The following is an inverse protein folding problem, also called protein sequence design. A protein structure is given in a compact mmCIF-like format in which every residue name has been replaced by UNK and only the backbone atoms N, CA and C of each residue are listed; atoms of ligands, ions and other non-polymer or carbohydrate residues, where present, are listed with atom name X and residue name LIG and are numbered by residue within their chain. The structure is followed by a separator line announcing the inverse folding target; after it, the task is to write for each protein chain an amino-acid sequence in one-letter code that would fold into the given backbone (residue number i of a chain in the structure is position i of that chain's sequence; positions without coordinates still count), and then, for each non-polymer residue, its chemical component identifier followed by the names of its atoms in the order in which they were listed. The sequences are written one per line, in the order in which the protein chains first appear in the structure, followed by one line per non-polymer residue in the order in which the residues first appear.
data_IF_809268537487
#
_entry.id   IF_809268537487
#
_cell.length_a   1.000
_cell.length_b   1.000
_cell.length_c   1.000
_cell.angle_alpha   90.00
_cell.angle_beta   90.00
_cell.angle_gamma   90.00
#
_symmetry.space_group_name_H-M   'P 1'
#
loop_
_entity.id
_entity.type
_entity.pdbx_description
1 polymer ?
#
# COMPACT_ATOMS: atom_id res chain seq x y z
N UNK A 1 8.45 -8.31 26.27
CA UNK A 1 8.65 -9.71 25.89
C UNK A 1 10.04 -9.60 24.63
N UNK A 2 10.85 -10.96 24.55
CA UNK A 2 11.82 -11.43 24.08
C UNK A 2 11.65 -12.61 23.61
N UNK A 3 11.47 -12.37 21.73
CA UNK A 3 11.68 -14.17 21.08
C UNK A 3 13.00 -14.49 21.00
N UNK A 4 13.53 -15.39 21.14
CA UNK A 4 14.32 -16.73 20.94
C UNK A 4 14.91 -17.62 19.98
N UNK A 5 15.11 -17.92 19.71
CA UNK A 5 15.37 -19.31 18.51
C UNK A 5 14.99 -19.06 17.36
N UNK A 6 14.78 -17.82 17.01
CA UNK A 6 13.84 -17.54 15.41
C UNK A 6 14.98 -17.85 14.41
N UNK A 7 14.63 -18.65 13.41
CA UNK A 7 15.33 -18.05 11.77
C UNK A 7 14.84 -16.53 11.34
N UNK A 8 15.66 -15.56 11.74
CA UNK A 8 15.23 -14.13 11.28
C UNK A 8 15.00 -13.75 10.10
N UNK A 9 14.25 -13.02 9.01
CA UNK A 9 14.33 -12.89 7.84
C UNK A 9 14.20 -11.18 8.24
N UNK A 10 15.33 -10.39 7.68
CA UNK A 10 14.91 -8.64 8.60
C UNK A 10 14.46 -8.04 7.67
N UNK A 11 15.19 -8.39 6.28
CA UNK A 11 14.65 -7.43 4.78
C UNK A 11 15.48 -6.30 5.22
N UNK A 12 16.23 -6.18 5.98
CA UNK A 12 17.53 -4.81 6.35
C UNK A 12 18.65 -5.25 5.75
N UNK A 13 19.11 -4.51 4.07
CA UNK A 13 20.84 -4.75 4.04
C UNK A 13 20.44 -6.32 3.95
N UNK A 14 20.09 -7.39 3.04
CA UNK A 14 19.91 -8.66 3.26
C UNK A 14 20.53 -9.10 4.43
N UNK A 15 20.10 -8.67 5.44
CA UNK A 15 20.85 -9.23 6.78
C UNK A 15 19.47 -9.82 7.53
N UNK A 16 20.04 -11.90 7.88
CA UNK A 16 19.14 -12.72 7.75
C UNK A 16 19.89 -13.15 9.74
N UNK A 17 19.43 -13.60 10.16
CA UNK A 17 19.83 -14.55 11.43
C UNK A 17 19.46 -15.96 11.81
N UNK A 18 19.72 -16.27 11.04
CA UNK A 18 19.41 -18.76 11.11
C UNK A 18 19.65 -18.78 12.44
N UNK A 19 19.66 -18.66 13.48
CA UNK A 19 19.07 -18.56 15.11
C UNK A 19 19.47 -17.11 15.48
N UNK A 20 18.15 -16.77 15.71
CA UNK A 20 18.69 -15.44 16.07
C UNK A 20 17.26 -14.94 17.17
N UNK A 21 16.92 -13.37 17.77
CA UNK A 21 16.34 -12.78 18.66
C UNK A 21 15.90 -11.56 18.68
N UNK A 22 15.03 -11.54 18.99
CA UNK A 22 13.83 -9.74 19.00
C UNK A 22 13.25 -9.55 19.90
N UNK A 23 14.26 -8.31 20.66
CA UNK A 23 13.97 -7.63 21.61
C UNK A 23 11.98 -6.33 21.28
N UNK A 24 11.49 -6.63 22.20
CA UNK A 24 10.60 -5.68 22.02
C UNK A 24 10.00 -5.15 23.13
N UNK A 25 9.86 -4.18 23.08
CA UNK A 25 9.24 -2.74 24.00
C UNK A 25 8.79 -1.68 23.77
N UNK A 26 7.48 -1.37 24.52
CA UNK A 26 6.48 -0.30 23.97
C UNK A 26 5.52 -0.60 22.61
N UNK A 27 5.70 -1.60 22.27
CA UNK A 27 5.07 -1.83 20.97
C UNK A 27 6.34 -1.68 19.65
N UNK A 28 7.41 -1.54 19.83
CA UNK A 28 8.55 -1.25 18.90
C UNK A 28 9.57 -2.44 19.37
N UNK A 29 10.18 -3.26 18.41
CA UNK A 29 11.67 -3.45 18.00
C UNK A 29 12.10 -2.95 18.62
N UNK A 30 13.11 -2.96 19.78
CA UNK A 30 13.92 -2.33 20.53
C UNK A 30 15.77 -2.86 20.01
N UNK A 31 15.59 -4.46 20.05
CA UNK A 31 16.67 -4.65 19.25
C UNK A 31 16.18 -6.06 18.61
N UNK A 32 17.23 -6.29 17.70
CA UNK A 32 17.39 -7.51 16.89
C UNK A 32 19.10 -8.24 16.68
N UNK A 33 18.87 -10.12 16.69
CA UNK A 33 20.49 -9.96 16.69
C UNK A 33 20.77 -11.25 16.56
N UNK A 34 22.12 -12.14 16.49
CA UNK A 34 21.94 -13.35 16.86
C UNK A 34 22.38 -13.89 17.92
N UNK A 35 21.65 -15.59 18.36
CA UNK A 35 21.65 -16.17 19.30
C UNK A 35 22.93 -15.80 20.26
N UNK A 36 23.99 -15.83 19.63
CA UNK A 36 25.58 -15.85 20.04
C UNK A 36 25.86 -14.26 20.34
N UNK A 37 25.49 -13.41 20.45
CA UNK A 37 25.23 -12.16 20.98
C UNK A 37 25.13 -12.22 22.60
N UNK A 38 26.55 -11.50 23.10
CA UNK A 38 26.58 -11.56 24.60
C UNK A 38 26.01 -10.64 25.15
N UNK A 39 24.93 -9.67 24.54
CA UNK A 39 24.21 -8.97 25.19
C UNK A 39 22.88 -9.24 25.42
N UNK A 40 22.54 -10.85 24.70
CA UNK A 40 21.23 -11.68 25.20
C UNK A 40 21.40 -12.02 26.65
N UNK A 41 21.74 -12.36 27.23
CA UNK A 41 21.93 -12.89 28.40
C UNK A 41 21.40 -11.48 29.38
N UNK A 42 21.92 -10.71 29.35
CA UNK A 42 21.36 -9.22 30.08
C UNK A 42 19.98 -9.09 29.64
N UNK A 43 19.80 -9.09 28.08
CA UNK A 43 18.30 -8.71 27.80
C UNK A 43 17.44 -9.34 28.27
N UNK A 44 17.56 -10.85 28.59
CA UNK A 44 17.10 -11.89 28.95
C UNK A 44 16.90 -11.81 30.45
N UNK A 45 17.71 -11.63 30.90
CA UNK A 45 17.49 -11.51 32.97
C UNK A 45 16.56 -10.39 33.24
N UNK A 46 16.41 -9.86 32.52
CA UNK A 46 15.32 -8.28 32.79
C UNK A 46 13.95 -8.24 31.77
N UNK A 47 13.66 -9.04 30.98
CA UNK A 47 12.15 -9.64 30.56
C UNK A 47 11.57 -11.27 31.50
N UNK A 48 10.51 -10.71 31.81
CA UNK A 48 9.52 -11.61 32.21
C UNK A 48 8.93 -12.46 31.30
N UNK A 49 8.78 -12.04 29.64
CA UNK A 49 7.83 -12.56 29.07
C UNK A 49 8.94 -13.22 27.78
N UNK A 50 9.35 -14.39 27.69
CA UNK A 50 10.36 -15.06 26.93
C UNK A 50 9.30 -16.29 26.03
N UNK A 51 9.46 -15.83 24.75
CA UNK A 51 9.08 -16.56 23.56
C UNK A 51 9.91 -17.62 22.79
N UNK A 52 10.23 -18.92 22.75
CA UNK A 52 10.81 -19.53 22.29
C UNK A 52 10.44 -20.08 20.78
N UNK A 53 10.76 -19.23 20.07
CA UNK A 53 10.17 -19.20 18.13
C UNK A 53 10.85 -21.09 17.30
N UNK A 54 11.40 -21.41 18.72
CA UNK A 54 12.00 -22.96 18.73
C UNK A 54 12.13 -23.54 16.71
N UNK A 55 12.91 -22.46 16.45
CA UNK A 55 13.38 -22.74 14.69
C UNK A 55 12.51 -21.87 13.98
N UNK A 56 11.24 -21.26 14.17
CA UNK A 56 10.16 -21.01 13.27
C UNK A 56 10.68 -20.06 12.38
N UNK A 57 10.59 -19.87 10.66
CA UNK A 57 10.87 -18.45 10.21
C UNK A 57 10.11 -17.42 10.92
N UNK A 58 10.67 -16.03 11.45
CA UNK A 58 9.85 -14.44 11.74
C UNK A 58 10.48 -13.77 10.45
N UNK A 59 9.51 -13.55 9.80
CA UNK A 59 9.29 -12.58 8.89
C UNK A 59 8.60 -11.09 9.31
N UNK A 60 8.82 -9.58 9.09
CA UNK A 60 8.08 -8.28 9.16
C UNK A 60 6.40 -8.66 8.72
N UNK A 61 5.72 -8.26 9.68
CA UNK A 61 4.42 -8.28 9.27
C UNK A 61 4.02 -7.88 7.47
N UNK A 62 3.34 -8.41 6.87
CA UNK A 62 3.01 -8.32 6.00
C UNK A 62 2.17 -7.36 5.15
N UNK A 63 2.43 -6.58 4.39
CA UNK A 63 1.75 -5.24 3.73
C UNK A 63 0.90 -5.49 2.29
N UNK A 64 0.16 -5.11 2.43
CA UNK A 64 -0.81 -5.16 1.51
C UNK A 64 -1.18 -3.47 0.71
N UNK A 65 -0.30 -2.93 -0.50
CA UNK A 65 -0.11 -1.84 -0.76
C UNK A 65 -1.35 -0.92 -1.47
N UNK A 66 -2.43 -1.84 -1.41
CA UNK A 66 -3.89 -1.11 -2.47
C UNK A 66 -4.86 -1.90 -1.75
N UNK A 67 -5.59 -2.10 -1.26
CA UNK A 67 -7.05 -2.37 -1.18
C UNK A 67 -7.61 -1.47 -0.69
N UNK A 68 -9.36 -2.01 -0.63
CA UNK A 68 -10.52 -0.90 -0.34
C UNK A 68 -11.41 -1.53 1.00
N UNK A 69 -10.03 -2.58 1.82
CA UNK A 69 -10.50 -2.66 3.44
C UNK A 69 -11.23 -2.22 4.24
N UNK A 70 -12.16 -2.54 5.00
CA UNK A 70 -13.31 -1.68 5.54
C UNK A 70 -14.30 -0.69 5.04
N UNK A 71 -14.09 -0.48 3.42
CA UNK A 71 -14.90 0.51 3.00
C UNK A 71 -16.09 -0.02 2.21
N UNK A 72 -16.52 -2.06 1.75
CA UNK A 72 -17.27 -2.56 1.56
C UNK A 72 -17.80 -3.36 2.32
N UNK A 73 -18.77 -3.33 3.04
CA UNK A 73 -19.14 -4.29 3.94
C UNK A 73 -19.47 -5.69 3.67
N UNK A 74 -19.68 -6.62 4.31
CA UNK A 74 -20.28 -7.94 4.23
C UNK A 74 -21.29 -7.97 3.59
N UNK A 75 -22.07 -7.29 3.29
CA UNK A 75 -23.31 -7.32 3.48
C UNK A 75 -23.46 -7.02 1.59
N UNK A 76 -22.61 -6.19 1.28
CA UNK A 76 -22.46 -5.80 -0.41
C UNK A 76 -23.74 -5.22 -0.72
N UNK A 77 -24.36 -4.50 0.16
CA UNK A 77 -25.38 -3.67 -0.25
C UNK A 77 -25.19 -1.90 -0.36
N UNK A 78 -26.11 -1.23 -0.28
CA UNK A 78 -25.31 0.59 -1.02
C UNK A 78 -24.83 0.63 0.63
N UNK A 79 -25.44 0.19 1.56
CA UNK A 79 -25.21 0.68 3.54
C UNK A 79 -24.17 0.47 3.22
N UNK A 80 -23.61 -0.20 3.11
CA UNK A 80 -22.23 -0.78 3.38
C UNK A 80 -21.21 -0.65 1.97
N UNK A 81 -21.56 -0.18 1.35
CA UNK A 81 -20.67 0.71 0.31
C UNK A 81 -20.04 2.03 0.19
N UNK A 82 -19.03 2.49 1.01
CA UNK A 82 -18.61 3.10 0.79
C UNK A 82 -17.27 3.40 -0.09
N UNK A 83 -17.06 2.88 -1.06
CA UNK A 83 -15.96 2.72 -1.88
C UNK A 83 -15.68 3.86 -2.95
N UNK A 84 -16.94 4.27 -3.14
CA UNK A 84 -16.85 5.35 -4.38
C UNK A 84 -17.85 6.61 -4.17
N UNK A 85 -17.72 7.94 -3.80
CA UNK A 85 -18.37 8.78 -4.45
C UNK A 85 -18.68 9.18 -5.84
N UNK A 86 -19.24 8.24 -6.57
CA UNK A 86 -19.67 8.47 -7.96
C UNK A 86 -20.71 9.73 -8.45
N UNK A 87 -21.18 10.57 -7.62
CA UNK A 87 -21.96 11.93 -7.70
C UNK A 87 -20.87 12.88 -8.35
N UNK A 88 -19.47 13.00 -8.05
CA UNK A 88 -18.72 14.16 -8.30
C UNK A 88 -17.48 13.33 -8.92
N UNK A 89 -16.83 13.73 -10.28
CA UNK A 89 -15.86 13.52 -10.77
C UNK A 89 -14.32 14.00 -9.82
N UNK A 90 -14.41 14.63 -8.98
CA UNK A 90 -13.29 15.25 -8.53
C UNK A 90 -13.35 15.29 -7.33
N UNK A 91 -13.18 14.61 -6.38
CA UNK A 91 -13.10 14.53 -4.79
C UNK A 91 -12.06 14.32 -4.31
N UNK A 92 -11.29 15.24 -3.92
CA UNK A 92 -9.72 15.12 -3.38
C UNK A 92 -9.77 14.93 -1.99
N UNK A 93 -11.02 15.90 -1.46
CA UNK A 93 -11.03 16.59 -0.01
C UNK A 93 -11.92 14.85 1.03
N UNK A 94 -11.98 13.85 0.43
CA UNK A 94 -12.58 12.73 0.57
C UNK A 94 -11.58 12.25 1.53
N UNK A 95 -11.97 11.51 2.59
CA UNK A 95 -10.74 10.96 3.61
C UNK A 95 -11.02 9.77 3.80
N UNK A 96 -10.37 8.57 3.22
CA UNK A 96 -10.52 6.96 3.85
C UNK A 96 -11.04 6.73 5.30
N UNK A 97 -10.42 7.43 6.12
CA UNK A 97 -10.42 7.57 7.38
C UNK A 97 -11.59 7.90 7.88
N UNK A 98 -12.85 8.71 6.99
CA UNK A 98 -13.97 9.02 7.53
C UNK A 98 -15.26 7.37 7.44
N UNK A 99 -14.42 6.77 6.11
CA UNK A 99 -15.85 6.10 6.02
C UNK A 99 -15.32 4.35 6.08
N UNK A 100 -14.15 4.06 7.03
CA UNK A 100 -13.22 2.62 7.24
C UNK A 100 -14.07 2.06 8.35
N UNK A 101 -14.68 1.03 8.26
CA UNK A 101 -15.79 0.32 9.08
C UNK A 101 -14.44 -0.61 9.93
N UNK A 102 -13.33 -0.39 11.16
CA UNK A 102 -12.68 -1.03 11.78
C UNK A 102 -13.17 -2.49 12.57
N UNK A 103 -14.55 -2.70 12.35
CA UNK A 103 -14.66 -3.75 12.85
C UNK A 103 -15.39 -4.63 11.20
N UNK A 104 -15.15 -4.22 10.26
CA UNK A 104 -15.23 -5.62 9.35
C UNK A 104 -14.52 -6.59 9.37
N UNK A 105 -14.93 -7.93 9.31
CA UNK A 105 -14.44 -9.33 9.60
C UNK A 105 -12.99 -9.24 8.62
N UNK A 106 -12.65 -9.12 7.16
CA UNK A 106 -11.78 -8.73 6.87
C UNK A 106 -10.53 -8.77 7.54
N UNK A 107 -10.39 -7.28 8.23
CA UNK A 107 -9.28 -6.84 9.39
C UNK A 107 -8.68 -7.97 10.10
N UNK A 108 -9.54 -9.38 10.48
CA UNK A 108 -9.21 -10.60 11.38
C UNK A 108 -8.58 -11.53 10.68
N UNK A 109 -9.50 -11.74 9.41
CA UNK A 109 -9.02 -12.42 7.84
C UNK A 109 -7.45 -11.75 7.61
N UNK A 110 -7.04 -11.03 7.26
CA UNK A 110 -6.28 -10.02 7.20
C UNK A 110 -5.02 -10.54 8.32
N UNK A 111 -5.05 -10.08 9.51
CA UNK A 111 -4.33 -10.51 10.51
C UNK A 111 -3.66 -11.56 10.57
N UNK A 112 -5.06 -12.89 10.56
CA UNK A 112 -4.55 -14.23 10.30
C UNK A 112 -3.59 -14.99 9.34
N UNK A 113 -3.62 -14.06 8.44
CA UNK A 113 -2.83 -13.98 7.40
C UNK A 113 -1.61 -13.35 7.26
N UNK A 114 -1.13 -12.81 8.39
CA UNK A 114 -0.21 -12.32 8.56
C UNK A 114 0.07 -10.83 8.17
N UNK A 115 -1.15 -10.19 7.33
CA UNK A 115 -1.48 -8.90 7.03
C UNK A 115 -1.10 -7.81 8.04
N UNK A 116 -0.04 -6.79 8.40
CA UNK A 116 -0.54 -6.27 9.64
C UNK A 116 -0.76 -4.70 9.43
N UNK A 117 -0.89 -4.46 7.85
CA UNK A 117 -0.36 -2.70 7.58
C UNK A 117 -0.94 -3.09 5.84
N UNK A 118 -2.03 -2.21 5.74
CA UNK A 118 -2.74 -1.96 4.61
C UNK A 118 -2.98 -0.88 4.27
N UNK A 119 -2.74 -0.08 2.98
CA UNK A 119 -2.86 0.58 2.34
C UNK A 119 -4.41 0.99 1.39
N UNK A 120 -5.59 1.77 1.97
CA UNK A 120 -6.81 1.78 2.32
C UNK A 120 -7.31 3.02 1.64
N UNK A 121 -8.85 2.84 0.73
CA UNK A 121 -8.91 4.04 -0.07
C UNK A 121 -9.73 4.17 -0.67
N UNK A 122 -10.48 4.72 -1.31
CA UNK A 122 -11.67 4.89 -2.75
C UNK A 122 -11.06 3.52 -3.47
N UNK A 123 -12.14 3.44 -4.29
CA UNK A 123 -11.92 2.40 -5.28
C UNK A 123 -11.47 4.10 -6.88
N UNK A 124 -11.37 3.17 -8.12
CA UNK A 124 -11.40 4.11 -9.17
C UNK A 124 -12.68 4.69 -10.07
N UNK A 125 -13.85 4.45 -9.52
CA UNK A 125 -14.88 5.34 -10.08
C UNK A 125 -14.39 6.62 -10.32
N UNK A 126 -13.83 7.65 -9.92
CA UNK A 126 -13.71 8.88 -9.87
C UNK A 126 -12.08 8.99 -10.89
N UNK A 127 -11.68 10.28 -11.98
CA UNK A 127 -10.34 10.41 -12.34
C UNK A 127 -9.55 10.91 -10.67
N UNK A 128 -10.45 12.33 -9.98
CA UNK A 128 -9.45 12.27 -8.80
C UNK A 128 -10.45 11.66 -7.47
N UNK A 129 -10.12 10.67 -6.99
CA UNK A 129 -11.29 9.51 -5.98
C UNK A 129 -10.99 10.23 -4.66
N UNK A 130 -9.54 10.41 -3.91
CA UNK A 130 -9.41 10.95 -2.43
C UNK A 130 -8.59 10.42 -1.73
N UNK A 131 -8.23 10.98 -0.58
CA UNK A 131 -7.09 10.60 0.23
C UNK A 131 -7.24 9.05 0.80
N UNK A 132 -6.00 8.73 0.36
CA UNK A 132 -5.90 6.85 1.12
C UNK A 132 -4.85 7.13 2.28
N UNK A 133 -5.31 6.29 3.14
CA UNK A 133 -4.65 5.74 4.51
C UNK A 133 -4.24 4.46 4.70
N UNK A 134 -2.94 4.92 5.25
CA UNK A 134 -2.10 3.27 5.18
C UNK A 134 -2.49 3.23 6.97
N UNK A 135 -2.63 1.78 7.56
CA UNK A 135 -3.45 2.01 8.39
C UNK A 135 -3.33 0.19 8.89
N UNK A 136 -2.60 -0.09 10.84
CA UNK A 136 -2.78 -1.05 10.81
C UNK A 136 -4.37 -2.19 10.59
N UNK A 137 -4.08 -3.05 10.95
CA UNK A 137 -5.15 -4.44 10.53
C UNK A 137 -5.61 -4.43 11.86
N UNK A 138 -5.00 -4.26 12.69
CA UNK A 138 -5.43 -4.11 14.48
C UNK A 138 -5.91 -2.94 15.34
N UNK A 139 -6.88 -3.04 15.53
CA UNK A 139 -7.58 -1.92 16.35
C UNK A 139 -8.99 -2.28 16.92
N UNK A 140 -9.44 -0.97 17.19
CA UNK A 140 -11.15 -1.11 17.41
C UNK A 140 -11.39 0.53 16.86
N UNK A 141 -10.61 1.03 16.83
CA UNK A 141 -11.27 2.29 16.60
C UNK A 141 -9.68 3.07 15.35
N UNK A 142 -10.44 3.61 14.20
CA UNK A 142 -9.51 4.13 13.18
C UNK A 142 -8.13 5.08 13.55
N UNK A 143 -9.01 6.00 15.06
CA UNK A 143 -7.72 6.79 14.90
C UNK A 143 -6.17 5.89 15.96
N UNK A 144 -6.81 4.90 15.90
CA UNK A 144 -6.11 4.00 17.16
C UNK A 144 -4.62 3.36 16.11
N UNK A 145 -5.80 3.19 14.38
CA UNK A 145 -5.13 2.18 13.30
C UNK A 145 -4.03 2.85 12.52
N UNK A 146 -4.33 4.26 12.49
CA UNK A 146 -3.63 5.14 11.67
C UNK A 146 -2.02 5.10 11.28
N UNK A 147 -1.46 4.70 10.37
CA UNK A 147 0.11 5.01 10.48
C UNK A 147 0.24 5.87 9.63
N UNK A 148 -0.57 6.39 8.42
CA UNK A 148 -0.07 7.62 7.99
C UNK A 148 -1.48 8.03 7.06
N UNK A 149 -1.96 9.03 7.57
CA UNK A 149 -3.33 9.91 6.84
C UNK A 149 -3.21 11.53 6.61
N UNK A 150 -3.05 11.64 5.05
CA UNK A 150 -3.05 11.28 4.11
C UNK A 150 -2.00 10.12 3.83
N UNK A 151 -1.99 9.30 2.86
CA UNK A 151 -0.97 7.93 2.11
C UNK A 151 -0.44 8.38 1.37
N UNK A 152 -1.53 9.18 0.17
CA UNK A 152 -1.62 9.40 -1.34
C UNK A 152 -3.08 9.38 -1.24
N UNK A 153 -2.87 10.60 -2.98
CA UNK A 153 -4.40 11.08 -3.47
C UNK A 153 -4.67 9.48 -4.62
N UNK A 154 -5.66 8.71 -4.35
CA UNK A 154 -5.84 7.68 -5.11
C UNK A 154 -6.58 9.13 -6.89
N UNK A 155 -6.11 8.23 -7.97
CA UNK A 155 -6.05 9.25 -9.20
C UNK A 155 -6.92 7.86 -9.90
N UNK A 156 -7.54 8.04 -10.82
CA UNK A 156 -8.04 6.90 -11.54
C UNK A 156 -8.05 7.32 -13.37
N UNK A 157 -7.44 6.44 -14.18
CA UNK A 157 -7.31 6.50 -15.81
C UNK A 157 -8.19 5.00 -16.27
N UNK A 158 -8.27 5.17 -17.88
CA UNK A 158 -9.04 3.75 -18.37
C UNK A 158 -10.20 3.81 -18.50
N UNK A 159 -10.68 2.51 -18.35
CA UNK A 159 -12.10 1.86 -18.11
C UNK A 159 -13.30 2.69 -16.76
N UNK A 160 -12.83 2.38 -15.65
CA UNK A 160 -13.60 2.43 -14.57
C UNK A 160 -14.07 3.79 -14.86
N UNK A 161 -13.61 5.10 -14.71
CA UNK A 161 -14.59 6.60 -14.67
C UNK A 161 -15.03 6.77 -15.82
N UNK A 162 -14.78 5.96 -17.01
CA UNK A 162 -15.43 6.38 -18.47
C UNK A 162 -16.75 5.46 -18.31
N UNK A 163 -16.76 3.99 -17.51
CA UNK A 163 -18.61 3.60 -17.61
C UNK A 163 -19.04 4.13 -16.19
N UNK A 164 -18.18 4.45 -15.17
CA UNK A 164 -19.33 4.99 -13.97
C UNK A 164 -20.15 6.20 -14.73
N UNK A 165 -19.41 7.16 -15.61
CA UNK A 165 -20.01 8.54 -15.61
C UNK A 165 -20.69 8.08 -17.02
N UNK A 166 -20.38 7.59 -17.86
CA UNK A 166 -21.31 6.78 -19.03
C UNK A 166 -23.00 6.66 -18.90
N UNK A 167 -22.78 5.51 -17.66
CA UNK A 167 -23.97 4.62 -17.23
C UNK A 167 -24.96 6.31 -16.74
N UNK A 168 -24.54 7.38 -16.17
CA UNK A 168 -25.13 7.98 -15.65
C UNK A 168 -25.38 9.37 -16.92
N UNK A 169 -24.99 8.96 -17.94
CA UNK A 169 -24.83 10.14 -19.25
C UNK A 169 -23.83 11.52 -18.51
N UNK A 170 -23.19 11.50 -17.93
CA UNK A 170 -22.49 12.57 -17.47
C UNK A 170 -20.99 12.28 -18.01
N UNK A 171 -20.14 13.42 -17.54
CA UNK A 171 -18.63 13.50 -18.19
C UNK A 171 -18.03 13.22 -16.79
N UNK A 172 -16.68 11.91 -17.08
CA UNK A 172 -15.79 11.66 -18.40
C UNK A 172 -16.82 10.60 -18.86
N UNK A 173 -16.89 10.43 -20.63
CA UNK A 173 -17.56 9.49 -21.10
C UNK A 173 -15.98 9.10 -21.91
N UNK A 174 -15.00 9.63 -22.09
CA UNK A 174 -13.02 9.35 -22.73
C UNK A 174 -12.20 9.41 -22.31
N UNK A 175 -11.13 9.11 -22.45
CA UNK A 175 -10.14 9.13 -21.84
C UNK A 175 -9.41 10.25 -22.15
N UNK A 176 -9.89 11.07 -22.84
CA UNK A 176 -9.20 12.90 -23.04
C UNK A 176 -10.21 13.71 -22.17
N UNK A 177 -11.71 13.11 -21.58
CA UNK A 177 -12.34 13.99 -20.45
C UNK A 177 -11.67 13.64 -19.32
N UNK A 178 -11.37 11.91 -18.99
CA UNK A 178 -10.37 11.80 -17.99
C UNK A 178 -9.22 12.73 -17.65
N UNK A 179 -8.87 12.62 -18.37
CA UNK A 179 -7.09 13.24 -18.35
C UNK A 179 -7.29 14.45 -18.43
N UNK A 180 -8.43 15.23 -18.76
CA UNK A 180 -8.87 17.07 -18.52
C UNK A 180 -9.18 16.88 -17.15
N UNK A 181 -9.80 16.56 -16.41
CA UNK A 181 -10.75 16.65 -15.64
C UNK A 181 -9.38 16.50 -14.33
N UNK A 182 -8.51 15.31 -14.86
CA UNK A 182 -7.72 15.44 -13.49
C UNK A 182 -6.22 16.99 -13.70
N UNK A 183 -6.44 16.78 -14.93
CA UNK A 183 -5.30 18.31 -15.25
C UNK A 183 -5.63 19.41 -14.67
N UNK A 184 -7.22 19.41 -14.87
CA UNK A 184 -8.21 20.91 -14.40
C UNK A 184 -8.15 20.64 -12.94
N UNK A 185 -8.38 19.40 -12.39
CA UNK A 185 -7.79 19.50 -10.38
C UNK A 185 -6.02 19.84 -9.83
N UNK A 186 -5.58 19.21 -10.84
CA UNK A 186 -4.05 19.41 -10.54
C UNK A 186 -3.70 20.82 -10.62
N UNK A 187 -3.97 21.54 -11.96
CA UNK A 187 -3.88 22.68 -12.09
C UNK A 187 -4.13 23.52 -11.61
N UNK A 188 -5.42 24.12 -10.66
CA UNK A 188 -6.37 24.34 -9.82
C UNK A 188 -5.59 24.17 -8.39
N UNK A 189 -5.28 22.92 -7.96
CA UNK A 189 -4.52 22.82 -6.64
C UNK A 189 -2.85 23.29 -6.76
N UNK A 190 -2.47 23.84 -7.39
CA UNK A 190 -0.70 24.06 -8.30
C UNK A 190 -0.97 25.21 -7.49
N UNK A 191 -1.91 26.03 -8.96
CA UNK A 191 -2.20 27.59 -8.65
C UNK A 191 -2.59 28.06 -7.38
N UNK A 192 -3.50 27.28 -6.54
CA UNK A 192 -3.47 27.45 -5.15
C UNK A 192 -2.46 27.58 -3.63
N UNK A 193 -1.54 26.48 -4.49
CA UNK A 193 -0.27 26.30 -3.72
C UNK A 193 0.85 27.05 -3.87
N UNK A 194 0.86 28.09 -4.80
CA UNK A 194 1.27 28.44 -5.30
C UNK A 194 1.26 30.08 -5.15
N UNK A 195 -0.45 30.59 -4.67
CA UNK A 195 -0.88 31.65 -3.92
C UNK A 195 -0.64 31.76 -2.55
N UNK A 196 -0.65 30.30 -1.79
CA UNK A 196 -0.36 30.33 -0.49
C UNK A 196 0.96 30.77 -0.49
N UNK A 197 1.90 30.08 -1.04
CA UNK A 197 3.20 30.26 -0.73
C UNK A 197 3.69 31.98 -1.13
N UNK A 198 3.07 32.88 -2.18
CA UNK A 198 2.92 34.35 -2.77
C UNK A 198 3.53 34.65 -1.32
N UNK A 199 1.30 34.70 -0.21
CA UNK A 199 1.12 35.46 0.51
C UNK A 199 2.08 35.47 1.56
N UNK A 200 2.37 33.97 1.94
CA UNK A 200 3.63 33.36 3.03
C UNK A 200 4.75 34.52 3.05
N UNK A 201 5.62 34.51 1.77
CA UNK A 201 6.48 35.07 1.42
C UNK A 201 6.28 37.15 1.56
N UNK A 202 5.15 37.25 1.09
CA UNK A 202 4.62 38.97 1.07
C UNK A 202 3.56 39.29 1.44
N UNK A 203 3.17 39.23 2.56
CA UNK A 203 1.57 39.51 3.28
C UNK A 203 1.55 40.75 2.72
N UNK A 204 2.28 41.74 2.83
CA UNK A 204 1.92 43.03 2.49
C UNK A 204 1.42 43.58 0.99
N UNK A 205 1.85 42.75 0.07
CA UNK A 205 1.65 42.76 -1.80
C UNK A 205 0.59 42.16 -1.72
N UNK A 206 0.11 40.80 -1.08
CA UNK A 206 -1.09 39.48 -1.75
C UNK A 206 -1.81 39.18 -0.31
N UNK A 207 -2.71 39.01 -0.85
CA UNK A 207 -3.83 38.42 0.02
C UNK A 207 -3.84 36.66 0.31
N UNK A 208 -3.97 36.50 1.44
CA UNK A 208 -4.75 35.01 2.00
C UNK A 208 -5.46 34.11 0.89
N UNK A 209 -5.18 33.61 0.02
CA UNK A 209 -6.65 32.72 -1.29
C UNK A 209 -7.45 32.25 -0.30
N UNK A 210 -8.30 32.49 -0.57
CA UNK A 210 -9.74 31.88 0.15
C UNK A 210 -9.95 29.99 0.19
N UNK A 211 -10.30 29.80 1.80
CA UNK A 211 -10.09 28.38 1.70
C UNK A 211 -11.03 27.66 0.51
N UNK A 212 -10.45 26.95 -0.14
CA UNK A 212 -10.93 25.65 -0.84
C UNK A 212 -10.24 24.22 -0.24
N UNK A 213 -11.67 23.42 -0.04
CA UNK A 213 -11.39 22.07 0.54
C UNK A 213 -10.86 21.47 -0.23
N UNK A 214 -11.20 21.44 -1.72
CA UNK A 214 -10.67 20.24 -3.03
C UNK A 214 -9.05 20.81 -2.84
N UNK A 215 -8.57 21.60 -3.09
CA UNK A 215 -7.31 22.41 -3.45
C UNK A 215 -6.72 22.04 -2.56
N UNK A 216 -6.95 22.37 -1.16
CA UNK A 216 -6.22 22.07 0.09
C UNK A 216 -5.62 20.75 0.14
N UNK A 217 -6.49 19.45 0.00
CA UNK A 217 -6.20 18.27 -0.38
C UNK A 217 -5.08 17.59 -0.84
N UNK A 218 -4.99 18.61 -2.29
CA UNK A 218 -4.18 18.37 -3.00
C UNK A 218 -2.63 18.91 -2.42
N UNK A 219 -2.42 19.88 -1.78
CA UNK A 219 -1.43 20.52 -0.99
C UNK A 219 -0.26 19.26 -1.31
N UNK A 220 -0.83 18.28 -0.23
CA UNK A 220 0.17 17.44 -0.27
C UNK A 220 1.47 16.92 -1.27
N UNK A 221 0.89 16.45 -2.20
CA UNK A 221 1.39 16.81 -3.34
C UNK A 221 2.31 17.38 -4.12
N UNK A 222 2.40 18.79 -4.13
CA UNK A 222 2.92 19.65 -4.64
C UNK A 222 4.33 19.66 -3.32
N UNK A 223 3.98 19.64 -2.34
CA UNK A 223 5.18 19.39 -1.12
C UNK A 223 6.10 18.13 -1.10
N UNK A 224 5.47 17.54 -1.79
CA UNK A 224 6.28 15.68 -1.79
C UNK A 224 6.09 15.10 -0.85
N UNK A 225 4.75 15.19 0.29
CA UNK A 225 4.59 14.44 1.58
C UNK A 225 3.98 13.41 1.40
N UNK A 226 3.45 13.49 0.11
CA UNK A 226 2.25 12.11 0.01
C UNK A 226 2.56 11.85 -1.88
N UNK A 227 2.65 10.48 -2.40
CA UNK A 227 2.30 10.30 -3.70
C UNK A 227 1.07 10.82 -4.38
N UNK A 228 0.61 11.08 -5.42
CA UNK A 228 -0.64 10.36 -6.32
C UNK A 228 -0.73 8.57 -6.45
N UNK A 229 -1.57 8.03 -6.33
CA UNK A 229 -1.78 6.65 -6.78
C UNK A 229 -2.58 6.22 -7.95
N UNK A 230 -1.84 6.61 -9.20
CA UNK A 230 -2.71 6.48 -10.69
C UNK A 230 -2.92 5.29 -10.25
N UNK A 231 -4.66 5.00 -10.56
CA UNK A 231 -5.23 3.39 -11.06
C UNK A 231 -4.93 3.63 -12.74
N UNK A 232 -4.37 2.34 -13.12
CA UNK A 232 -3.90 2.35 -14.86
C UNK A 232 -3.88 0.82 -15.27
N UNK A 233 -4.09 0.25 -16.38
CA UNK A 233 -4.12 -1.25 -17.06
C UNK A 233 -3.58 -0.56 -18.43
N UNK A 234 -4.53 -0.43 -19.24
CA UNK A 234 -3.41 -0.22 -20.35
C UNK A 234 -2.10 0.64 -21.09
N UNK A 235 -1.41 0.28 -21.65
CA UNK A 235 -0.37 1.22 -21.81
C UNK A 235 -0.13 2.85 -22.09
N UNK A 236 -1.55 2.92 -23.00
CA UNK A 236 -1.62 4.55 -23.14
C UNK A 236 -2.19 4.95 -21.88
N UNK A 237 -3.03 4.33 -20.85
CA UNK A 237 -2.84 4.86 -20.15
C UNK A 237 -2.18 5.25 -19.08
N UNK A 238 -1.27 3.98 -18.35
CA UNK A 238 0.35 3.85 -17.96
C UNK A 238 1.07 5.42 -18.58
N UNK A 239 1.18 5.58 -19.37
CA UNK A 239 2.35 6.40 -20.35
C UNK A 239 1.44 7.80 -20.41
N UNK A 240 0.14 8.22 -19.98
CA UNK A 240 -0.93 9.21 -19.94
C UNK A 240 -0.57 9.63 -18.46
N UNK A 241 -0.92 8.56 -17.32
CA UNK A 241 -0.51 9.14 -15.96
C UNK A 241 0.93 9.51 -16.04
N UNK A 242 1.94 9.18 -16.36
CA UNK A 242 3.56 9.59 -16.12
C UNK A 242 3.25 10.84 -16.83
N UNK A 243 2.70 11.14 -18.15
CA UNK A 243 2.65 12.79 -18.75
C UNK A 243 2.32 13.38 -17.25
N UNK A 244 1.27 13.17 -17.12
CA UNK A 244 0.49 14.20 -15.98
C UNK A 244 1.24 14.64 -14.83
N UNK A 245 1.71 13.63 -14.59
CA UNK A 245 2.54 13.44 -12.75
C UNK A 245 3.51 14.25 -13.38
N UNK A 246 4.95 14.22 -14.75
CA UNK A 246 5.64 15.03 -15.17
C UNK A 246 5.33 16.17 -15.56
N UNK A 247 4.38 16.75 -15.96
CA UNK A 247 3.71 18.19 -15.76
C UNK A 247 3.06 18.82 -14.93
N UNK A 248 3.22 18.17 -13.59
CA UNK A 248 2.56 18.80 -12.58
C UNK A 248 3.96 18.52 -11.56
N UNK A 249 4.99 17.80 -11.71
CA UNK A 249 6.00 17.60 -11.25
C UNK A 249 5.64 17.00 -9.48
N UNK A 250 4.65 16.20 -9.69
CA UNK A 250 4.46 15.20 -8.79
C UNK A 250 5.06 14.02 -8.08
N UNK A 251 5.41 13.23 -6.96
CA UNK A 251 5.41 12.18 -6.99
C UNK A 251 4.36 11.35 -7.26
N UNK A 252 4.84 9.91 -7.60
CA UNK A 252 3.69 9.39 -8.27
C UNK A 252 3.92 7.70 -7.93
N UNK A 253 2.45 6.81 -8.23
CA UNK A 253 3.02 5.14 -7.90
C UNK A 253 1.97 5.02 -8.83
N UNK A 254 2.81 3.82 -9.58
CA UNK A 254 1.58 2.67 -10.75
C UNK A 254 0.72 1.41 -9.87
N UNK A 255 -0.40 2.00 -9.98
CA UNK A 255 -1.41 0.97 -9.69
C UNK A 255 -2.09 -0.23 -10.31
N UNK A 256 -1.79 -1.36 -10.05
CA UNK A 256 -2.00 -2.44 -11.35
C UNK A 256 -0.93 -2.55 -12.58
N UNK A 257 -0.68 -1.48 -13.18
CA UNK A 257 -0.29 -0.95 -14.22
C UNK A 257 -0.16 -2.36 -15.20
N UNK A 258 -1.68 -3.16 -15.36
CA UNK A 258 -1.27 -4.39 -16.41
C UNK A 258 -0.31 -4.16 -17.17
N UNK A 259 -0.43 -3.87 -18.27
CA UNK A 259 0.39 -3.76 -19.44
C UNK A 259 1.60 -3.41 -18.94
N UNK A 260 2.38 -2.96 -17.96
CA UNK A 260 3.58 -2.61 -17.98
C UNK A 260 4.90 -3.76 -17.76
N UNK A 261 4.47 -4.60 -18.20
CA UNK A 261 5.75 -5.68 -18.15
C UNK A 261 5.94 -6.19 -19.44
N UNK A 262 5.16 -5.50 -20.65
CA UNK A 262 5.22 -5.00 -22.08
C UNK A 262 6.11 -4.41 -22.55
N UNK A 263 6.45 -3.38 -21.60
CA UNK A 263 7.18 -1.98 -21.84
C UNK A 263 8.15 -1.35 -20.95
N UNK A 264 8.66 -2.22 -20.26
CA UNK A 264 9.60 -2.28 -19.14
C UNK A 264 10.40 -1.27 -19.91
N UNK A 265 11.16 -1.48 -20.43
CA UNK A 265 12.38 -0.68 -21.40
C UNK A 265 12.08 0.55 -21.30
N UNK A 266 10.48 0.98 -22.10
CA UNK A 266 10.15 2.15 -22.16
C UNK A 266 9.96 3.19 -20.78
N UNK A 267 9.48 2.09 -19.49
CA UNK A 267 9.72 2.53 -18.03
C UNK A 267 10.81 2.92 -17.81
N UNK A 268 11.69 2.88 -18.22
CA UNK A 268 13.75 2.90 -17.82
C UNK A 268 13.61 4.13 -17.53
N UNK A 269 14.18 4.78 -16.54
CA UNK A 269 14.70 6.16 -15.89
C UNK A 269 13.38 7.48 -15.68
N UNK A 270 12.40 7.01 -15.65
CA UNK A 270 10.62 7.44 -15.14
C UNK A 270 10.64 7.71 -13.69
N UNK A 271 10.57 8.64 -13.00
CA UNK A 271 10.23 8.56 -11.56
C UNK A 271 9.32 8.37 -10.71
N UNK A 272 8.76 7.22 -10.85
CA UNK A 272 7.42 6.59 -10.19
C UNK A 272 8.38 6.24 -9.10
N UNK A 273 7.67 6.08 -7.71
CA UNK A 273 8.48 5.20 -6.46
C UNK A 273 8.38 3.82 -6.61
N UNK A 274 7.09 3.14 -7.81
CA UNK A 274 7.65 1.93 -7.99
C UNK A 274 5.83 1.27 -8.54
N UNK A 275 5.87 -0.09 -8.79
CA UNK A 275 4.38 -0.56 -9.64
C UNK A 275 4.42 -0.98 -8.11
N UNK A 276 2.47 -0.89 -7.85
CA UNK A 276 1.79 -2.18 -6.88
C UNK A 276 0.74 -2.74 -8.10
N UNK A 277 1.75 -4.23 -8.37
CA UNK A 277 0.94 -5.30 -8.80
C UNK A 277 0.02 -5.92 -8.52
N UNK A 278 -0.63 -6.45 -9.12
CA UNK A 278 -2.07 -7.16 -8.86
C UNK A 278 -3.78 -6.52 -9.13
N UNK A 279 -4.64 -7.07 -8.85
CA UNK A 279 -4.56 -8.25 -8.18
C UNK A 279 -4.29 -9.70 -9.09
N UNK A 280 -3.81 -10.97 -8.81
CA UNK A 280 -3.58 -11.74 -9.53
C UNK A 280 -4.18 -13.02 -9.83
N UNK A 281 -5.14 -13.10 -8.68
CA UNK A 281 -5.73 -14.40 -8.39
C UNK A 281 -7.07 -13.49 -8.99
N UNK A 282 -7.61 -13.33 -10.00
CA UNK A 282 -8.53 -12.35 -10.91
C UNK A 282 -8.95 -12.95 -11.70
N UNK A 283 -9.65 -12.72 -12.60
CA UNK A 283 -10.28 -12.90 -13.95
C UNK A 283 -10.30 -11.85 -14.83
N UNK A 284 -10.19 -12.22 -16.12
CA UNK A 284 -9.74 -11.02 -17.13
C UNK A 284 -11.60 -10.44 -17.47
N UNK A 285 -12.10 -9.61 -16.52
CA UNK A 285 -13.26 -9.35 -16.25
C UNK A 285 -13.71 -8.14 -17.13
N UNK A 286 -12.60 -7.22 -17.73
CA UNK A 286 -12.69 -6.65 -18.18
C UNK A 286 -11.67 -6.16 -20.11
N UNK A 287 -12.08 -5.36 -21.18
CA UNK A 287 -11.18 -5.60 -22.19
C UNK A 287 -9.76 -4.95 -21.49
N UNK A 288 -9.66 -3.92 -20.49
CA UNK A 288 -8.17 -3.67 -20.63
C UNK A 288 -7.62 -4.14 -19.70
N UNK A 289 -7.73 -5.48 -19.09
CA UNK A 289 -7.13 -6.92 -18.63
C UNK A 289 -6.91 -7.91 -19.52
N UNK A 290 -6.67 -7.31 -20.65
CA UNK A 290 -6.68 -8.52 -21.71
C UNK A 290 -5.35 -9.22 -21.66
N UNK A 291 -4.43 -8.43 -21.37
CA UNK A 291 -3.04 -8.78 -20.99
C UNK A 291 -2.18 -9.40 -19.71
N UNK A 292 -3.56 -9.25 -18.99
CA UNK A 292 -2.91 -9.32 -17.71
C UNK A 292 -2.60 -11.00 -17.73
N UNK A 293 -1.08 -10.82 -16.88
CA UNK A 293 -0.20 -12.08 -16.72
C UNK A 293 0.02 -12.28 -15.03
N UNK A 294 0.17 -13.69 -14.86
CA UNK A 294 0.97 -13.87 -13.50
C UNK A 294 2.02 -13.40 -13.36
N UNK A 295 3.01 -13.69 -14.74
CA UNK A 295 4.29 -13.35 -15.26
C UNK A 295 4.35 -11.75 -15.21
N UNK A 296 3.36 -11.32 -14.81
CA UNK A 296 3.94 -9.71 -14.61
C UNK A 296 4.62 -8.88 -14.02
N UNK A 297 4.69 -9.45 -12.67
CA UNK A 297 5.20 -9.06 -11.58
C UNK A 297 6.83 -9.21 -11.28
N UNK A 298 7.31 -10.73 -11.88
CA UNK A 298 8.80 -11.28 -11.98
C UNK A 298 9.23 -10.53 -13.21
N UNK A 299 8.47 -9.96 -14.56
CA UNK A 299 8.89 -9.86 -15.65
C UNK A 299 9.40 -7.98 -14.76
N UNK A 300 8.32 -7.25 -14.23
CA UNK A 300 8.66 -5.89 -13.70
C UNK A 300 9.78 -5.64 -12.90
N UNK A 301 9.70 -6.68 -11.88
CA UNK A 301 10.91 -6.81 -10.78
C UNK A 301 12.20 -7.00 -11.70
N UNK A 302 12.32 -8.03 -12.52
CA UNK A 302 14.02 -8.13 -13.42
C UNK A 302 14.15 -7.09 -13.82
N UNK A 303 13.39 -6.21 -14.53
CA UNK A 303 13.65 -5.14 -14.79
C UNK A 303 14.35 -3.66 -14.07
N UNK A 304 14.69 -3.89 -12.86
CA UNK A 304 14.91 -2.98 -11.75
C UNK A 304 13.84 -2.70 -10.93
N UNK A 305 12.72 -2.37 -11.93
CA UNK A 305 11.34 -1.47 -11.00
C UNK A 305 11.14 -2.44 -9.84
N UNK A 306 11.14 -1.43 -8.79
CA UNK A 306 10.51 -1.73 -7.28
C UNK A 306 9.03 -2.64 -7.31
N UNK A 307 8.68 -3.40 -7.24
CA UNK A 307 7.35 -3.87 -7.42
C UNK A 307 6.78 -4.60 -6.25
N UNK A 308 5.44 -3.89 -5.29
CA UNK A 308 4.98 -4.75 -4.62
C UNK A 308 3.77 -5.67 -5.32
N UNK A 309 3.07 -6.80 -4.49
CA UNK A 309 2.26 -7.68 -4.93
C UNK A 309 0.88 -7.23 -3.87
N UNK A 310 -0.25 -7.01 -5.05
CA UNK A 310 -1.48 -5.96 -4.17
C UNK A 310 -2.37 -7.25 -4.82
N UNK A 311 -3.73 -7.42 -3.54
CA UNK A 311 -4.81 -8.01 -3.45
C UNK A 311 -5.72 -7.26 -4.38
N UNK A 312 -5.74 -5.67 -3.89
CA UNK A 312 -7.05 -4.85 -4.68
C UNK A 312 -8.31 -5.61 -4.13
N UNK A 313 -8.18 -5.96 -2.85
CA UNK A 313 -9.34 -6.38 -1.80
C UNK A 313 -10.86 -5.17 -1.89
N UNK A 314 -11.76 -5.97 -2.26
CA UNK A 314 -11.89 -7.29 -2.45
C UNK A 314 -12.17 -8.11 -3.81
N UNK A 315 -11.17 -7.46 -4.79
CA UNK A 315 -10.94 -7.91 -5.97
C UNK A 315 -10.17 -9.44 -5.74
N UNK A 316 -9.24 -9.88 -5.14
CA UNK A 316 -8.78 -10.72 -4.14
C UNK A 316 -9.13 -10.80 -3.05
N UNK A 317 -9.55 -11.51 -2.03
CA UNK A 317 -9.43 -11.59 -0.88
C UNK A 317 -8.26 -11.47 0.12
N UNK A 318 -8.57 -10.09 1.12
CA UNK A 318 -6.74 -9.61 1.45
C UNK A 318 -5.85 -10.69 1.90
N UNK A 319 -6.55 -12.07 2.84
CA UNK A 319 -6.13 -13.14 2.79
C UNK A 319 -5.03 -13.98 2.10
N UNK A 320 -5.38 -13.69 0.91
CA UNK A 320 -4.72 -14.65 -0.14
C UNK A 320 -2.96 -14.02 -1.34
N UNK A 321 -3.01 -12.76 0.12
CA UNK A 321 -1.83 -12.13 -0.33
C UNK A 321 -0.58 -13.12 -0.82
N UNK A 322 -0.73 -13.71 0.30
CA UNK A 322 0.66 -14.83 -0.10
C UNK A 322 0.38 -15.64 -1.55
N UNK A 323 -0.75 -16.00 -1.66
CA UNK A 323 -1.04 -17.09 -2.75
C UNK A 323 -0.75 -16.24 -4.28
N UNK A 324 -1.14 -14.85 -3.98
CA UNK A 324 -1.11 -14.12 -4.98
C UNK A 324 0.80 -14.19 -5.45
N UNK A 325 1.88 -13.86 -4.23
CA UNK A 325 3.15 -13.81 -4.52
C UNK A 325 3.55 -15.57 -4.75
N UNK A 326 2.98 -16.60 -3.83
CA UNK A 326 3.24 -17.90 -4.77
C UNK A 326 3.19 -18.33 -5.98
N UNK A 327 2.03 -17.27 -6.78
CA UNK A 327 1.33 -17.47 -8.15
C UNK A 327 2.69 -17.17 -8.99
N UNK A 328 3.15 -15.87 -8.50
CA UNK A 328 4.11 -14.73 -8.84
C UNK A 328 5.17 -15.31 -9.01
N UNK A 329 5.82 -16.44 -8.11
CA UNK A 329 6.96 -17.28 -8.26
C UNK A 329 6.87 -18.15 -8.82
N UNK A 330 6.09 -18.89 -9.19
CA UNK A 330 5.18 -20.23 -9.68
C UNK A 330 5.82 -19.89 -11.16
N UNK A 331 5.49 -18.28 -11.70
CA UNK A 331 5.23 -17.56 -12.86
C UNK A 331 6.89 -17.03 -13.54
N UNK A 332 7.93 -17.13 -12.19
CA UNK A 332 9.47 -16.87 -12.71
C UNK A 332 9.78 -15.58 -12.11
N UNK A 333 8.83 -15.43 -11.03
CA UNK A 333 9.55 -14.22 -9.96
C UNK A 333 10.63 -14.76 -8.95
N UNK A 334 11.80 -14.43 -8.64
CA UNK A 334 12.51 -14.68 -8.03
C UNK A 334 12.01 -14.70 -5.95
N UNK A 335 12.04 -15.72 -5.50
CA UNK A 335 11.08 -15.90 -4.19
C UNK A 335 11.15 -15.24 -3.16
N UNK A 336 12.38 -14.56 -3.34
CA UNK A 336 13.06 -13.46 -1.80
C UNK A 336 12.32 -11.74 -2.71
N UNK A 337 12.62 -11.68 -3.78
CA UNK A 337 11.83 -10.68 -4.06
C UNK A 337 10.02 -10.64 -3.85
N UNK A 338 9.40 -11.98 -4.07
CA UNK A 338 8.15 -12.50 -3.94
C UNK A 338 8.08 -11.52 -2.26
N UNK A 339 8.88 -12.05 -1.45
CA UNK A 339 8.49 -11.68 -0.13
C UNK A 339 8.78 -10.41 0.31
N UNK A 340 10.19 -9.63 -0.32
CA UNK A 340 10.53 -8.42 -0.61
C UNK A 340 9.11 -7.81 -1.12
N UNK A 341 8.15 -7.69 -1.89
CA UNK A 341 7.30 -7.61 -2.48
C UNK A 341 6.02 -7.56 -1.53
N UNK A 342 5.68 -8.08 -0.51
CA UNK A 342 4.82 -8.18 0.47
C UNK A 342 5.78 -7.66 1.95
N UNK A 343 6.67 -6.85 1.81
CA UNK A 343 7.17 -6.52 3.11
C UNK A 343 7.64 -5.15 3.02
N UNK A 344 9.04 -5.27 2.54
CA UNK A 344 9.77 -4.03 2.83
C UNK A 344 9.89 -3.16 1.42
N UNK A 345 9.62 -3.60 -0.11
CA UNK A 345 8.99 -3.24 -1.31
C UNK A 345 7.62 -2.22 -1.15
N UNK A 346 6.37 -2.93 -0.74
CA UNK A 346 5.50 -2.17 -0.25
C UNK A 346 5.56 -0.66 0.37
N UNK A 347 6.20 -0.94 1.99
CA UNK A 347 6.84 -0.08 2.45
C UNK A 347 7.30 0.89 2.06
N UNK A 348 8.14 0.93 0.93
CA UNK A 348 9.39 2.03 0.57
C UNK A 348 8.38 2.86 -0.46
N UNK A 349 7.62 1.92 -1.48
CA UNK A 349 6.99 2.59 -2.41
C UNK A 349 5.74 3.47 -1.38
N UNK A 350 5.10 3.41 -0.76
CA UNK A 350 4.05 3.97 0.12
C UNK A 350 4.47 5.19 0.95
N UNK A 351 5.93 5.49 1.35
CA UNK A 351 6.96 5.93 1.93
C UNK A 351 5.84 5.71 3.62
N UNK A 352 5.84 4.28 4.12
CA UNK A 352 6.27 3.87 5.93
C UNK A 352 7.34 3.35 6.12
N UNK A 353 8.30 3.26 5.08
CA UNK A 353 9.47 2.31 5.59
C UNK A 353 9.94 2.50 6.88
N UNK A 354 9.90 3.85 7.13
CA UNK A 354 10.52 3.90 8.97
C UNK A 354 9.79 3.46 10.28
N UNK A 355 8.64 2.92 9.78
CA UNK A 355 7.67 1.63 10.73
C UNK A 355 7.47 0.83 10.33
N UNK A 356 7.48 0.21 9.33
CA UNK A 356 6.93 -0.94 8.62
C UNK A 356 7.95 -1.76 7.76
N UNK A 357 7.65 -3.19 7.31
CA UNK A 357 8.30 -3.95 6.46
C UNK A 357 9.36 -4.42 6.73
N UNK A 358 10.12 -4.32 7.36
CA UNK A 358 11.52 -5.01 7.93
C UNK A 358 11.66 -4.98 9.43
N UNK A 359 12.16 -5.73 10.16
CA UNK A 359 12.88 -6.48 11.47
C UNK A 359 14.08 -4.87 12.02
N UNK A 360 13.69 -4.08 12.17
CA UNK A 360 14.72 -2.82 12.61
C UNK A 360 14.41 -2.73 13.96
N UNK A 361 15.67 -2.14 14.71
CA UNK A 361 15.46 -1.63 16.17
C UNK A 361 14.59 0.05 15.68
N UNK A 362 13.77 0.12 16.31
CA UNK A 362 12.61 1.60 15.96
C UNK A 362 11.25 1.35 15.31
N UNK A 363 11.69 0.38 14.35
CA UNK A 363 10.05 0.01 13.89
C UNK A 363 9.29 -0.78 14.60
N UNK A 364 7.90 -0.81 14.02
CA UNK A 364 6.94 -1.40 15.12
C UNK A 364 6.95 -2.87 15.03
N UNK A 365 6.58 -3.32 16.29
CA UNK A 365 7.04 -4.83 16.16
C UNK A 365 5.62 -5.62 15.93
N UNK A 366 5.47 -5.39 14.49
CA UNK A 366 4.49 -6.41 13.84
C UNK A 366 5.43 -7.49 13.39
N UNK A 367 5.36 -9.00 13.62
CA UNK A 367 6.12 -10.01 13.12
C UNK A 367 5.07 -11.08 12.88
N UNK A 368 5.16 -12.14 12.08
CA UNK A 368 4.83 -13.14 11.48
C UNK A 368 5.50 -14.68 11.87
N UNK A 369 4.79 -15.71 12.19
CA UNK A 369 5.90 -16.92 12.27
C UNK A 369 5.42 -17.95 11.64
N UNK A 370 6.44 -18.77 11.00
CA UNK A 370 6.09 -19.75 9.98
C UNK A 370 6.87 -20.69 10.29
N UNK A 371 6.39 -22.19 10.61
CA UNK A 371 7.60 -23.41 10.49
C UNK A 371 8.34 -23.78 8.80
N UNK A 372 6.87 -23.23 7.98
CA UNK A 372 7.97 -23.02 6.60
C UNK A 372 7.99 -22.02 5.62
N UNK A 373 7.62 -22.41 4.75
CA UNK A 373 8.28 -21.19 3.56
C UNK A 373 6.68 -20.53 3.63
N UNK A 374 6.16 -19.02 4.17
CA UNK A 374 4.45 -18.24 3.79
C UNK A 374 3.94 -18.76 2.47
N UNK A 375 5.30 -18.84 0.87
CA UNK A 375 4.80 -19.13 -0.04
C UNK A 375 4.70 -20.21 -0.38
N UNK A 376 4.15 -21.55 0.50
CA UNK A 376 3.87 -22.54 0.60
C UNK A 376 2.35 -22.45 0.92
N UNK A 377 1.40 -22.85 0.03
CA UNK A 377 -0.04 -22.22 0.09
C UNK A 377 -0.60 -23.09 1.23
N UNK A 378 0.07 -24.48 1.60
CA UNK A 378 -0.78 -25.52 2.75
C UNK A 378 0.28 -24.71 4.17
N UNK A 379 0.85 -23.50 4.23
CA UNK A 379 1.56 -23.13 5.76
C UNK A 379 0.33 -21.81 5.99
N UNK A 380 0.25 -21.78 6.89
CA UNK A 380 -0.67 -20.56 7.67
C UNK A 380 0.72 -20.17 8.88
N UNK A 381 0.21 -18.80 9.41
CA UNK A 381 1.13 -18.12 10.40
C UNK A 381 0.89 -18.90 11.87
N UNK A 382 1.86 -19.62 12.06
CA UNK A 382 1.62 -20.47 13.80
C UNK A 382 1.13 -19.02 15.10
N UNK A 383 2.02 -17.97 14.40
CA UNK A 383 1.81 -16.92 15.56
C UNK A 383 1.59 -15.69 14.57
N UNK A 384 1.06 -14.73 15.35
CA UNK A 384 1.51 -13.01 14.54
C UNK A 384 1.70 -12.14 16.18
N UNK A 385 2.37 -11.26 16.21
CA UNK A 385 2.50 -10.55 16.68
C UNK A 385 2.40 -8.91 15.90
N UNK A 386 1.46 -8.05 16.82
CA UNK A 386 1.14 -6.82 16.22
C UNK A 386 1.13 -5.92 17.34
N UNK A 387 1.48 -5.07 16.88
CA UNK A 387 2.22 -3.75 17.95
C UNK A 387 2.90 -4.12 19.20
N UNK A 388 3.69 -5.09 18.63
CA UNK A 388 4.40 -5.71 20.46
C UNK A 388 2.98 -6.70 20.63
N UNK A 389 2.05 -7.34 20.32
CA UNK A 389 1.49 -8.10 20.93
C UNK A 389 1.36 -9.21 20.34
N UNK A 390 1.13 -10.53 21.37
CA UNK A 390 0.69 -11.55 20.76
C UNK A 390 -1.35 -11.37 20.10
N UNK A 391 -0.85 -12.19 18.74
CA UNK A 391 -2.62 -11.45 18.19
C UNK A 391 -3.31 -13.25 18.84
N UNK A 392 -4.67 -13.29 19.03
CA UNK A 392 -5.66 -14.03 18.62
C UNK A 392 -6.53 -14.49 17.71
N UNK A 393 -5.64 -15.49 16.74
CA UNK A 393 -5.86 -15.94 15.65
C UNK A 393 -6.99 -16.77 15.26
#
# INVERSE_FOLDING_TARGET
MIVINACVHTFENDLEYPAGYIKILGGKISYCGSMDDPALDELMKNDADIIDAGGANVYPGFIDAHTHLGMFGDSLTFEGDDGNEDTDPVTPQLRAIDAIDPQDGYFKEALRAGITTVITGPGSANPVAGQLAAIKTYGRRIDKMILKAPAGIKLALGENPKSTYNDKDQTPVTRMATAALIREALAKGKKYYNDKLRYENDKENYDEPEPDPKNEALLPLFTHEIPAHFHVHRSDDIFTAIRIANEFGIDYILVHATDAYLFCDELEGERFSGILSGPILTDRSKPELKNQSPKAPGIISRSGIMTAIITDHPETPIQYLTVCAAIAVRNGMEHDEALKAMTIYPAKICGIDGRAGSIKAGKDADLVFYKGDPLDYMQTPEMVIAGGKIQDL
#
